data_IF_776832044104
#
_entry.id   IF_776832044104
#
_cell.length_a   1.000
_cell.length_b   1.000
_cell.length_c   1.000
_cell.angle_alpha   90.00
_cell.angle_beta   90.00
_cell.angle_gamma   90.00
#
_symmetry.space_group_name_H-M   'P 1'
#
loop_
_entity.id
_entity.type
_entity.pdbx_description
1 polymer ?
#
# COMPACT_ATOMS: atom_id res chain seq x y z
N UNK A 1 -3.46 -10.46 1.20
CA UNK A 1 -1.75 -9.91 1.20
C UNK A 1 -1.42 -8.82 0.78
N UNK A 2 0.17 -8.28 1.30
CA UNK A 2 0.08 -6.96 0.74
C UNK A 2 1.12 -7.33 -0.07
N UNK A 3 2.00 -6.40 -1.33
CA UNK A 3 2.39 -6.63 -1.82
C UNK A 3 3.05 -4.85 -2.51
N UNK A 4 4.54 -4.66 -2.33
CA UNK A 4 5.13 -3.73 -2.76
C UNK A 4 4.86 -3.50 -4.24
N UNK A 5 4.72 -2.61 -4.86
CA UNK A 5 4.32 -2.24 -6.20
C UNK A 5 5.04 -1.55 -6.45
N UNK A 6 5.57 -0.27 -6.10
CA UNK A 6 6.56 0.42 -6.44
C UNK A 6 7.50 1.24 -5.59
N UNK A 7 8.89 1.11 -5.86
CA UNK A 7 9.68 2.14 -4.64
C UNK A 7 9.93 3.18 -5.46
N UNK A 8 9.66 4.34 -4.84
CA UNK A 8 10.55 5.83 -5.74
C UNK A 8 10.68 6.74 -5.03
N UNK A 9 11.88 7.61 -5.59
CA UNK A 9 12.14 8.92 -4.81
C UNK A 9 13.75 8.45 -4.26
N UNK A 10 14.14 9.83 -3.71
CA UNK A 10 15.57 9.81 -3.41
C UNK A 10 15.76 8.99 -1.96
N UNK A 11 16.94 8.67 -1.36
CA UNK A 11 17.31 8.18 -0.18
C UNK A 11 16.68 8.51 0.94
N UNK A 12 16.23 9.65 1.10
CA UNK A 12 16.44 10.35 1.91
C UNK A 12 14.34 11.00 2.23
N UNK A 13 13.86 10.66 0.92
CA UNK A 13 12.39 10.62 0.77
C UNK A 13 11.47 9.63 -0.64
N UNK A 14 12.51 8.35 0.36
CA UNK A 14 11.42 7.40 -0.67
C UNK A 14 10.31 7.34 -0.38
N UNK A 15 9.11 7.18 -0.93
CA UNK A 15 7.92 6.56 -1.70
C UNK A 15 8.01 4.83 -1.65
N UNK A 16 7.03 4.56 -0.71
CA UNK A 16 6.77 3.08 -1.17
C UNK A 16 5.33 2.90 -1.48
N UNK A 17 4.87 2.45 -2.53
CA UNK A 17 3.60 1.84 -2.83
C UNK A 17 3.17 0.62 -2.79
N UNK A 18 2.49 0.01 -1.94
CA UNK A 18 1.64 -1.47 -1.54
C UNK A 18 -0.11 -1.28 -1.98
N UNK A 19 0.39 -2.74 -2.38
CA UNK A 19 -1.42 -3.00 -2.54
C UNK A 19 -1.42 -4.35 -1.80
N UNK A 20 -2.81 -3.97 -1.39
CA UNK A 20 -3.71 -5.31 -0.75
C UNK A 20 -4.61 -6.25 -1.47
N UNK A 21 -4.07 -7.21 -1.52
CA UNK A 21 -5.16 -7.91 -2.19
C UNK A 21 -6.01 -9.57 -1.12
N UNK A 22 -7.40 -9.70 -1.61
CA UNK A 22 -8.03 -10.71 -0.76
C UNK A 22 -8.14 -11.82 -1.89
N UNK A 23 -8.14 -12.94 -1.79
CA UNK A 23 -8.65 -13.97 -2.96
C UNK A 23 -8.08 -13.55 -3.93
N UNK A 24 -6.93 -13.27 -4.14
CA UNK A 24 -6.13 -13.25 -5.20
C UNK A 24 -6.55 -11.45 -6.32
N UNK A 25 -7.69 -11.01 -5.70
CA UNK A 25 -7.90 -9.69 -6.11
C UNK A 25 -7.64 -8.20 -5.64
N UNK A 26 -6.86 -7.12 -6.46
CA UNK A 26 -6.95 -6.22 -5.52
C UNK A 26 -7.87 -5.48 -4.87
N UNK A 27 -7.78 -5.04 -3.41
CA UNK A 27 -9.23 -4.60 -2.87
C UNK A 27 -8.57 -2.77 -3.10
N UNK A 28 -7.66 -2.45 -2.44
CA UNK A 28 -7.00 -1.17 -2.62
C UNK A 28 -5.26 -0.76 -2.84
N UNK A 29 -5.29 0.41 -2.69
CA UNK A 29 -3.18 0.69 -2.25
C UNK A 29 -3.07 1.51 -1.91
N UNK A 30 -2.11 1.55 -0.96
CA UNK A 30 -1.51 2.86 -0.37
C UNK A 30 -0.40 3.15 -0.15
N UNK A 31 0.17 4.12 0.29
CA UNK A 31 1.37 4.93 -0.04
C UNK A 31 2.44 5.40 1.15
N UNK A 32 3.61 5.48 1.76
CA UNK A 32 4.18 5.56 2.70
C UNK A 32 5.47 5.96 2.39
N UNK A 33 6.01 6.38 3.47
CA UNK A 33 7.59 6.89 3.96
C UNK A 33 8.69 5.63 3.92
N UNK A 34 7.72 4.51 4.07
CA UNK A 34 7.98 3.02 4.45
C UNK A 34 6.93 2.06 4.50
N UNK A 35 7.47 0.67 4.06
CA UNK A 35 6.73 -0.67 3.87
C UNK A 35 5.23 -0.57 4.76
N UNK A 36 5.68 -0.14 5.97
CA UNK A 36 4.87 -0.19 7.23
C UNK A 36 3.54 1.32 6.79
N UNK A 37 3.95 2.02 6.53
CA UNK A 37 2.95 2.91 6.24
C UNK A 37 2.24 2.90 5.13
N UNK A 38 2.83 2.67 3.98
CA UNK A 38 2.21 2.04 2.76
C UNK A 38 1.18 0.83 3.00
N UNK A 39 1.31 0.09 3.87
CA UNK A 39 0.57 -1.27 3.91
C UNK A 39 -0.57 -0.80 4.97
N UNK A 40 -0.64 0.38 5.94
CA UNK A 40 -1.11 0.41 7.00
C UNK A 40 -2.31 1.46 5.96
N UNK A 41 -1.68 2.33 5.21
CA UNK A 41 -2.62 3.23 4.23
C UNK A 41 -3.76 2.10 3.14
N UNK A 42 -2.80 1.30 2.83
CA UNK A 42 -3.82 -0.22 1.87
C UNK A 42 -4.83 -0.76 2.51
N UNK A 43 -4.69 -1.04 3.89
CA UNK A 43 -5.27 -1.54 4.28
C UNK A 43 -6.74 -0.53 4.92
N UNK A 44 -6.38 0.71 5.32
CA UNK A 44 -7.27 1.74 5.43
C UNK A 44 -8.08 1.92 4.00
N UNK A 45 -7.74 2.13 3.22
CA UNK A 45 -8.78 2.26 2.08
C UNK A 45 -9.10 1.27 1.46
N UNK A 46 -8.57 0.08 1.91
CA UNK A 46 -9.24 -1.53 1.22
C UNK A 46 -10.55 -1.53 2.90
N UNK A 47 -10.30 -1.27 3.34
CA UNK A 47 -11.56 -1.23 4.69
C UNK A 47 -12.84 0.16 4.12
N UNK A 48 -12.13 1.34 3.47
CA UNK A 48 -13.19 2.66 3.15
C UNK A 48 -14.02 2.09 1.73
N UNK A 49 -13.02 1.29 1.09
CA UNK A 49 -14.01 0.74 0.03
C UNK A 49 -14.77 -0.52 -0.04
N UNK A 50 -14.78 -1.35 1.25
CA UNK A 50 -15.45 -2.55 1.46
C UNK A 50 -17.05 -2.06 1.99
N UNK A 51 -17.12 -1.16 2.72
CA UNK A 51 -18.45 -0.18 2.64
C UNK A 51 -19.81 -0.43 1.31
#
# INVERSE_FOLDING_TARGET
TYQVISESGPDHNKIFEVAVYLNGRELARGTGNSKQVAETDAATHALENYN
#
